data_IF_481350515275
#
_entry.id   IF_481350515275
#
_cell.length_a   1.000
_cell.length_b   1.000
_cell.length_c   1.000
_cell.angle_alpha   90.00
_cell.angle_beta   90.00
_cell.angle_gamma   90.00
#
_symmetry.space_group_name_H-M   'P 1'
#
loop_
_entity.id
_entity.type
_entity.pdbx_description
1 polymer ?
#
# COMPACT_ATOMS: atom_id res chain seq x y z
N UNK A 1 -12.11 -6.81 -6.20
CA UNK A 1 -11.04 -6.00 -5.89
C UNK A 1 -10.05 -6.71 -6.94
N UNK A 2 -9.62 -5.31 -7.80
CA UNK A 2 -8.56 -5.31 -8.99
C UNK A 2 -7.04 -4.92 -8.59
N UNK A 3 -5.88 -5.33 -8.92
CA UNK A 3 -4.42 -4.96 -8.55
C UNK A 3 -4.25 -3.43 -9.37
N UNK A 4 -3.82 -2.33 -8.48
CA UNK A 4 -3.40 -1.41 -8.93
C UNK A 4 -1.93 -1.22 -9.44
N UNK A 5 -1.52 -1.42 -10.92
CA UNK A 5 -0.42 -1.61 -11.37
C UNK A 5 0.34 -0.12 -11.25
N UNK A 6 0.19 0.66 -10.82
CA UNK A 6 0.43 2.20 -10.81
C UNK A 6 0.65 2.05 -9.22
N UNK A 7 0.02 1.44 -8.49
CA UNK A 7 0.77 1.56 -7.28
C UNK A 7 1.46 0.40 -7.09
N UNK A 8 1.51 -0.74 -7.73
CA UNK A 8 2.42 -1.37 -7.91
C UNK A 8 4.30 -1.22 -7.95
N UNK A 9 3.97 -0.44 -9.25
CA UNK A 9 4.82 0.54 -10.35
C UNK A 9 5.83 1.06 -8.48
N UNK A 10 4.81 2.11 -8.64
CA UNK A 10 5.18 2.83 -7.33
C UNK A 10 5.69 2.39 -6.17
N UNK A 11 5.38 1.54 -5.52
CA UNK A 11 5.80 0.42 -4.01
C UNK A 11 7.54 -0.22 -4.82
N UNK A 12 7.36 -0.52 -5.93
CA UNK A 12 9.09 -1.07 -6.50
C UNK A 12 9.65 0.43 -6.76
N UNK A 13 9.73 1.58 -6.93
CA UNK A 13 10.08 2.71 -7.13
C UNK A 13 10.55 2.65 -5.66
N UNK A 14 10.10 3.09 -5.03
CA UNK A 14 10.09 3.35 -3.18
C UNK A 14 10.89 2.96 -3.03
N UNK A 15 10.63 1.27 -2.73
CA UNK A 15 11.89 0.11 -2.58
C UNK A 15 12.90 0.41 -3.06
N UNK A 16 13.24 0.77 -4.37
CA UNK A 16 14.73 1.11 -4.82
C UNK A 16 15.28 1.93 -4.83
N UNK A 17 14.54 2.90 -4.15
CA UNK A 17 14.81 4.30 -3.82
C UNK A 17 15.41 4.57 -2.15
N UNK A 18 14.87 3.28 -1.36
CA UNK A 18 14.97 3.13 -0.48
C UNK A 18 13.71 3.64 0.76
N UNK A 19 13.24 4.42 0.20
CA UNK A 19 12.05 4.74 0.70
C UNK A 19 11.28 4.11 1.54
N UNK A 20 11.48 3.35 2.33
CA UNK A 20 10.60 2.56 2.91
C UNK A 20 11.35 2.26 4.68
N UNK A 21 9.93 2.14 5.57
CA UNK A 21 10.03 1.92 6.96
C UNK A 21 10.16 0.45 7.52
N UNK A 22 11.25 -0.02 7.83
CA UNK A 22 10.83 -1.59 8.24
C UNK A 22 10.42 -1.68 9.70
N UNK A 23 9.57 -0.95 9.74
CA UNK A 23 8.80 -1.87 10.70
C UNK A 23 8.41 -2.91 11.78
N UNK A 24 8.48 -3.13 12.62
CA UNK A 24 7.86 -4.84 13.58
C UNK A 24 6.56 -4.69 13.22
N UNK A 25 6.09 -6.32 13.17
CA UNK A 25 4.60 -6.04 13.08
C UNK A 25 3.80 -6.17 13.40
N UNK A 26 2.62 -5.90 13.33
CA UNK A 26 1.32 -5.45 14.41
C UNK A 26 1.50 -3.28 14.41
N UNK A 27 2.52 -2.65 13.77
CA UNK A 27 1.72 -1.58 14.38
C UNK A 27 1.30 -0.68 13.42
N UNK A 28 0.90 -1.37 11.88
CA UNK A 28 -0.28 -0.95 10.78
C UNK A 28 -1.31 -0.24 11.32
N UNK A 29 -2.05 -1.10 12.79
CA UNK A 29 -3.09 -0.17 13.05
C UNK A 29 -3.06 1.10 14.01
N UNK A 30 -2.17 1.58 14.00
CA UNK A 30 -1.19 2.80 14.78
C UNK A 30 -0.42 3.85 13.81
N UNK A 31 -0.50 2.88 12.62
CA UNK A 31 0.19 4.07 11.47
C UNK A 31 -0.44 4.60 10.50
N UNK A 32 -1.95 4.10 10.17
CA UNK A 32 -2.91 3.74 9.51
C UNK A 32 -3.00 5.57 9.15
N UNK A 33 -3.07 6.26 8.01
CA UNK A 33 -3.39 7.79 8.18
C UNK A 33 -4.77 7.85 8.59
N UNK A 34 -5.16 9.14 9.47
CA UNK A 34 -6.48 9.25 10.10
C UNK A 34 -6.79 9.66 8.46
N UNK A 35 -8.49 9.98 8.51
CA UNK A 35 -9.61 10.23 7.51
C UNK A 35 -9.06 11.38 7.43
N UNK A 36 -8.45 12.35 8.16
CA UNK A 36 -8.22 13.75 7.79
C UNK A 36 -7.04 13.68 7.09
N UNK A 37 -5.71 12.84 7.24
CA UNK A 37 -4.44 13.25 6.64
C UNK A 37 -4.69 12.99 5.40
N UNK A 38 -6.06 11.32 5.14
CA UNK A 38 -6.07 11.14 3.86
C UNK A 38 -6.87 12.33 2.97
N UNK A 39 -7.90 12.97 3.75
CA UNK A 39 -8.14 13.93 2.63
C UNK A 39 -7.10 15.42 2.77
N UNK A 40 -6.25 15.47 3.62
CA UNK A 40 -5.41 16.53 3.41
C UNK A 40 -4.48 15.69 2.43
N UNK A 41 -4.14 14.96 2.11
CA UNK A 41 -3.34 14.03 1.02
C UNK A 41 -4.29 14.14 -0.35
N UNK A 42 -5.03 14.61 -0.22
CA UNK A 42 -5.98 14.10 -1.54
C UNK A 42 -6.22 15.57 -1.77
N UNK A 43 -6.67 16.37 -1.26
CA UNK A 43 -6.27 17.72 -1.32
C UNK A 43 -5.20 18.24 -2.17
N UNK A 44 -4.47 18.48 -1.19
CA UNK A 44 -2.99 18.94 -1.91
C UNK A 44 -2.41 18.02 -3.26
N UNK A 45 -2.68 16.41 -3.35
CA UNK A 45 -1.90 15.81 -4.44
C UNK A 45 -3.19 15.53 -5.28
N UNK A 46 -4.40 15.54 -5.16
CA UNK A 46 -5.43 14.88 -5.93
C UNK A 46 -5.42 13.36 -5.43
N UNK A 47 -6.90 12.74 -6.45
CA UNK A 47 -6.57 11.52 -5.67
C UNK A 47 -5.84 10.48 -7.10
N UNK A 48 -5.29 11.05 -7.95
CA UNK A 48 -4.41 10.35 -8.82
C UNK A 48 -2.76 9.88 -8.37
N UNK A 49 -2.40 10.90 -7.19
CA UNK A 49 -1.28 10.65 -6.08
C UNK A 49 -1.87 9.50 -5.25
N UNK A 50 -2.94 9.54 -4.58
CA UNK A 50 -4.05 8.80 -3.35
C UNK A 50 -3.65 7.40 -4.27
N UNK A 51 -4.16 7.34 -5.28
CA UNK A 51 -4.38 5.80 -6.05
C UNK A 51 -3.29 4.84 -6.19
N UNK A 52 -1.71 5.86 -6.08
CA UNK A 52 -0.35 5.51 -5.95
C UNK A 52 -0.29 4.78 -4.55
N UNK A 53 -0.71 4.50 -3.29
CA UNK A 53 -0.77 4.16 -2.18
C UNK A 53 -1.43 3.27 -1.59
N UNK A 54 -2.31 2.34 -2.70
CA UNK A 54 -3.30 1.65 -2.47
C UNK A 54 -3.05 0.71 -3.52
N UNK A 55 -3.12 -0.73 -3.41
CA UNK A 55 -2.80 -1.98 -4.18
C UNK A 55 -4.02 -2.47 -4.70
N UNK A 56 -5.29 -1.93 -3.81
CA UNK A 56 -6.47 -2.59 -4.29
C UNK A 56 -7.35 -1.47 -4.83
N UNK A 57 -8.06 -2.08 -6.18
CA UNK A 57 -9.47 -1.21 -6.56
C UNK A 57 -10.35 -1.50 -6.66
N UNK A 58 -11.18 -1.05 -5.98
CA UNK A 58 -12.63 -1.48 -6.17
C UNK A 58 -13.59 -0.66 -7.09
N UNK A 59 -13.57 -1.42 -8.24
CA UNK A 59 -14.37 -0.63 -9.40
C UNK A 59 -15.85 -0.50 -9.21
N UNK A 60 -16.73 -1.05 -7.64
CA UNK A 60 -18.45 -0.26 -7.63
C UNK A 60 -17.89 0.64 -7.05
N UNK A 61 -16.87 1.91 -6.82
CA UNK A 61 -17.49 3.07 -6.55
C UNK A 61 -16.69 3.74 -7.54
N UNK A 62 -16.67 5.48 -7.35
CA UNK A 62 -15.95 6.02 -8.45
C UNK A 62 -14.61 6.14 -8.34
N UNK A 63 -13.49 6.39 -9.11
CA UNK A 63 -12.36 6.94 -9.29
C UNK A 63 -12.09 8.23 -7.99
N UNK A 64 -13.07 9.17 -8.11
CA UNK A 64 -13.29 10.62 -7.63
C UNK A 64 -13.61 9.57 -5.86
N UNK A 65 -13.48 8.31 -5.52
CA UNK A 65 -14.17 8.30 -3.99
C UNK A 65 -12.68 7.41 -3.16
N UNK A 66 -12.65 7.81 -2.21
CA UNK A 66 -11.63 7.16 -1.41
C UNK A 66 -11.85 5.91 -1.83
N UNK A 67 -13.35 5.41 -1.48
CA UNK A 67 -14.10 3.74 -1.56
C UNK A 67 -12.92 2.85 -2.66
N UNK A 68 -12.86 3.81 -3.46
CA UNK A 68 -12.35 3.12 -4.86
C UNK A 68 -10.67 2.15 -4.53
N UNK A 69 -10.34 3.27 -3.86
CA UNK A 69 -8.51 2.74 -3.87
C UNK A 69 -8.28 1.83 -2.16
N UNK A 70 -8.13 0.80 -1.94
CA UNK A 70 -7.69 -0.20 -0.89
C UNK A 70 -6.88 -0.70 -0.76
N UNK A 71 -6.39 -1.24 0.30
CA UNK A 71 -4.94 -1.85 0.60
C UNK A 71 -4.33 -1.40 0.61
N UNK A 72 -3.88 0.23 1.65
CA UNK A 72 -3.07 0.94 1.70
C UNK A 72 -1.81 0.21 2.01
N UNK A 73 -0.93 0.95 2.47
CA UNK A 73 0.60 0.12 2.24
C UNK A 73 1.79 1.29 2.91
N UNK A 74 1.38 2.41 2.75
CA UNK A 74 2.06 3.53 2.96
C UNK A 74 1.87 4.56 3.88
N UNK A 75 2.55 5.67 4.13
CA UNK A 75 2.16 6.74 4.79
C UNK A 75 1.89 8.27 4.51
N UNK A 76 2.17 7.62 2.94
CA UNK A 76 2.01 8.78 2.01
C UNK A 76 3.67 9.44 1.91
N UNK A 77 4.13 9.00 2.84
CA UNK A 77 5.74 9.03 2.49
C UNK A 77 6.72 8.00 2.33
N UNK A 78 6.31 7.32 3.43
CA UNK A 78 7.04 5.86 2.95
C UNK A 78 6.60 4.64 3.02
N UNK A 79 6.94 3.47 2.48
CA UNK A 79 6.25 2.20 2.08
C UNK A 79 6.47 1.62 3.65
N UNK A 80 5.83 1.31 4.03
CA UNK A 80 5.78 0.22 5.26
C UNK A 80 5.83 -1.14 5.37
N UNK A 81 6.69 -1.58 5.63
CA UNK A 81 6.81 -3.13 5.55
C UNK A 81 5.37 -4.36 6.53
N UNK A 82 5.43 -3.40 7.31
CA UNK A 82 3.93 -3.62 8.08
C UNK A 82 2.81 -3.42 7.22
N UNK A 83 2.95 -2.72 6.47
CA UNK A 83 1.36 -2.08 5.62
C UNK A 83 1.47 -3.32 4.60
N UNK A 84 2.27 -3.73 4.33
CA UNK A 84 2.34 -4.56 2.90
C UNK A 84 2.04 -6.30 3.47
N UNK A 85 2.26 -6.53 4.55
CA UNK A 85 1.60 -7.74 5.48
C UNK A 85 0.45 -7.51 6.03
N UNK A 86 -0.06 -6.42 5.92
CA UNK A 86 -1.20 -6.20 6.42
C UNK A 86 -2.19 -6.35 4.93
N UNK A 87 -1.71 -5.93 4.07
CA UNK A 87 -2.49 -5.89 2.61
C UNK A 87 -2.55 -7.50 2.72
N UNK A 88 -1.48 -8.15 2.38
CA UNK A 88 -1.36 -9.62 1.88
C UNK A 88 -2.17 -10.31 2.80
N UNK A 89 -1.57 -10.29 4.53
CA UNK A 89 -2.98 -11.20 5.06
C UNK A 89 -4.41 -10.95 4.89
N UNK A 90 -5.02 -9.48 4.81
CA UNK A 90 -6.80 -9.13 4.13
C UNK A 90 -6.69 -9.69 2.79
N UNK A 91 -5.65 -9.48 1.68
CA UNK A 91 -5.94 -9.89 0.65
C UNK A 91 -6.10 -11.28 0.22
N UNK A 92 -5.40 -12.39 1.16
CA UNK A 92 -5.37 -13.64 1.47
C UNK A 92 -6.92 -14.24 2.17
N UNK A 93 -7.36 -13.48 3.13
CA UNK A 93 -8.95 -13.31 3.48
C UNK A 93 -9.78 -13.33 2.48
N UNK A 94 -9.83 -12.39 1.99
CA UNK A 94 -10.78 -12.26 0.98
C UNK A 94 -11.11 -12.83 0.01
N UNK A 95 -9.47 -13.90 -0.65
CA UNK A 95 -9.01 -14.50 -1.93
C UNK A 95 -8.70 -13.69 -2.68
N UNK A 96 -8.18 -12.50 -2.74
CA UNK A 96 -7.42 -11.75 -3.90
C UNK A 96 -6.25 -12.34 -4.18
N UNK A 97 -5.94 -13.11 -4.74
CA UNK A 97 -4.80 -13.49 -5.21
C UNK A 97 -3.69 -12.79 -5.79
N UNK A 98 -4.17 -12.03 -6.94
CA UNK A 98 -3.76 -10.95 -7.74
C UNK A 98 -3.01 -10.04 -6.67
N UNK A 99 -3.64 -9.55 -6.14
CA UNK A 99 -3.70 -8.53 -5.00
C UNK A 99 -1.85 -9.34 -4.14
N UNK A 100 -2.68 -10.62 -3.21
CA UNK A 100 -1.87 -11.54 -2.79
C UNK A 100 -0.41 -11.57 -2.86
N UNK A 101 -0.29 -12.09 -4.38
CA UNK A 101 1.12 -11.87 -5.28
C UNK A 101 2.03 -10.72 -5.13
N UNK A 102 1.23 -9.74 -5.82
CA UNK A 102 2.21 -8.31 -5.88
C UNK A 102 2.53 -8.10 -4.08
N UNK A 103 1.75 -8.15 -3.16
CA UNK A 103 2.12 -7.65 -2.14
C UNK A 103 3.33 -8.80 -1.90
N UNK A 104 3.74 -9.95 -1.43
CA UNK A 104 4.45 -11.05 -1.65
C UNK A 104 5.80 -10.53 -2.14
N UNK A 105 5.86 -10.61 -3.52
CA UNK A 105 6.63 -9.91 -4.42
C UNK A 105 7.29 -8.56 -3.82
N UNK A 106 6.76 -7.26 -3.23
CA UNK A 106 7.33 -6.59 -2.47
C UNK A 106 7.96 -6.45 -1.36
N UNK A 107 7.34 -8.01 -0.76
CA UNK A 107 7.62 -7.85 0.80
C UNK A 107 9.30 -8.84 0.55
N UNK A 108 9.42 -9.59 -0.77
CA UNK A 108 10.48 -10.71 -1.03
C UNK A 108 11.51 -9.16 -1.10
N UNK A 109 11.14 -8.06 -2.17
CA UNK A 109 12.16 -7.22 -2.42
C UNK A 109 12.61 -6.42 -1.08
N UNK A 110 11.69 -6.43 -0.30
CA UNK A 110 12.02 -5.38 0.84
C UNK A 110 12.92 -6.72 1.84
N UNK A 111 13.18 -7.92 1.82
CA UNK A 111 14.12 -8.87 2.66
C UNK A 111 15.26 -8.93 1.89
N UNK A 112 15.39 -8.99 0.39
CA UNK A 112 16.31 -8.89 -0.51
C UNK A 112 17.21 -7.37 0.00
N UNK A 113 16.85 -6.65 0.36
CA UNK A 113 17.68 -5.39 0.43
C UNK A 113 17.69 -5.06 2.13
N UNK A 114 17.11 -5.86 2.76
CA UNK A 114 17.31 -5.58 4.57
C UNK A 114 17.45 -6.88 4.50
N UNK A 115 18.50 -7.18 4.52
CA UNK A 115 19.15 -8.92 5.27
C UNK A 115 18.45 -8.77 6.78
N UNK A 116 17.61 -9.22 7.11
CA UNK A 116 17.83 -9.11 8.85
C UNK A 116 18.99 -10.07 9.45
N UNK A 117 19.92 -8.97 10.30
CA UNK A 117 21.43 -9.34 11.11
C UNK A 117 20.57 -9.30 12.07
#
# INVERSE_FOLDING_TARGET
MTLNRAAFDYARELIAHGRLVADKKGSWRKHHPSRSEENEFIHNHGFQEYAKWHLGIDRRHGEETKEHYKFPFGDFAALHRCGLLAVKARAHQYGYAEIEAAADQLLSRIELRQPTR
#
